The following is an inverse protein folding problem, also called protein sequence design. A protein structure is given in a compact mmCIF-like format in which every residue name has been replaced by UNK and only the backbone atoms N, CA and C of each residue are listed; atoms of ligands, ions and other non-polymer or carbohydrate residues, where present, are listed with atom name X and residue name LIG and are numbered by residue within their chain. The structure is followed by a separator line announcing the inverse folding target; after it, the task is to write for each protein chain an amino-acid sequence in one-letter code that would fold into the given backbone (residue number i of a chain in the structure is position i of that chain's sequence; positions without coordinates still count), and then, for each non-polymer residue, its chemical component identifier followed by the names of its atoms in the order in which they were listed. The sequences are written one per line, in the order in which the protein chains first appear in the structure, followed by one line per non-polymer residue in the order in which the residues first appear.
data_IF_310496836850
#
_entry.id   IF_310496836850
#
_cell.length_a   1.000
_cell.length_b   1.000
_cell.length_c   1.000
_cell.angle_alpha   90.00
_cell.angle_beta   90.00
_cell.angle_gamma   90.00
#
_symmetry.space_group_name_H-M   'P 1'
#
loop_
_entity.id
_entity.type
_entity.pdbx_description
1 polymer ?
#
# COMPACT_ATOMS: atom_id res chain seq x y z
N UNK A 1 56.18 62.60 38.66
CA UNK A 1 55.90 62.06 37.27
C UNK A 1 56.14 60.96 37.59
N UNK A 2 54.88 59.97 37.37
CA UNK A 2 54.94 58.37 37.67
C UNK A 2 54.32 57.89 36.72
N UNK A 3 54.96 57.11 35.33
CA UNK A 3 54.63 56.66 34.42
C UNK A 3 53.45 55.17 35.07
N UNK A 4 52.20 54.74 34.61
CA UNK A 4 51.66 53.54 35.11
C UNK A 4 51.71 53.01 34.06
N UNK A 5 52.41 51.75 33.62
CA UNK A 5 52.79 50.81 32.93
C UNK A 5 51.27 49.89 32.91
N UNK A 6 50.60 49.57 32.02
CA UNK A 6 49.43 48.93 32.18
C UNK A 6 49.53 47.92 31.40
N UNK A 7 49.47 46.49 31.78
CA UNK A 7 50.03 45.47 31.67
C UNK A 7 48.08 44.52 30.51
N UNK A 8 48.41 44.56 29.55
CA UNK A 8 46.90 43.70 28.72
C UNK A 8 47.49 42.09 29.00
N UNK A 9 46.56 41.27 29.77
CA UNK A 9 46.59 40.00 29.78
C UNK A 9 45.55 39.55 28.66
N UNK A 10 46.29 39.02 27.79
CA UNK A 10 45.47 38.45 26.62
C UNK A 10 44.97 36.78 27.00
N UNK A 11 43.62 37.04 27.40
CA UNK A 11 42.78 35.24 27.75
C UNK A 11 42.87 34.61 26.43
N UNK A 12 43.33 33.43 26.10
CA UNK A 12 43.26 32.63 25.35
C UNK A 12 42.33 31.56 25.56
N UNK A 13 41.29 31.68 24.72
CA UNK A 13 40.29 30.87 25.11
C UNK A 13 40.44 29.51 24.15
N UNK A 14 40.29 28.02 25.16
CA UNK A 14 41.03 26.96 24.04
C UNK A 14 39.37 26.48 24.53
N UNK A 15 38.74 26.54 23.19
CA UNK A 15 37.59 26.00 22.36
C UNK A 15 37.83 24.80 22.21
N UNK A 16 37.40 23.55 22.93
CA UNK A 16 37.65 22.60 22.61
C UNK A 16 36.94 22.02 21.54
N UNK A 17 37.89 20.59 20.64
CA UNK A 17 37.43 20.45 19.26
C UNK A 17 35.66 19.83 19.48
N UNK A 18 34.75 20.71 18.27
CA UNK A 18 33.63 19.60 18.24
C UNK A 18 33.83 18.31 17.64
N UNK A 19 33.34 17.33 18.79
CA UNK A 19 33.02 15.98 18.59
C UNK A 19 32.48 15.69 17.55
N UNK A 20 32.85 15.25 16.38
CA UNK A 20 32.27 15.15 15.54
C UNK A 20 31.31 13.82 16.01
N UNK A 21 29.88 13.81 16.00
CA UNK A 21 28.72 12.76 16.23
C UNK A 21 29.33 11.70 14.94
N UNK A 22 29.50 10.93 14.98
CA UNK A 22 29.66 9.95 13.89
C UNK A 22 27.78 9.41 13.87
N UNK A 23 27.50 10.00 12.87
CA UNK A 23 26.09 9.23 12.55
C UNK A 23 26.48 7.83 12.35
N UNK A 24 26.41 6.74 13.27
CA UNK A 24 25.84 5.80 12.65
C UNK A 24 25.05 5.63 11.59
N UNK A 25 25.28 4.54 10.17
CA UNK A 25 24.03 4.57 9.36
C UNK A 25 22.93 3.85 10.19
N UNK A 26 22.30 4.06 11.01
CA UNK A 26 21.69 3.45 11.85
C UNK A 26 20.68 2.62 10.27
N UNK A 27 20.72 1.25 10.61
CA UNK A 27 19.91 0.59 9.67
C UNK A 27 18.19 0.39 10.17
N UNK A 28 17.98 1.68 8.73
CA UNK A 28 16.40 2.12 8.65
C UNK A 28 15.44 0.54 8.63
N UNK A 29 15.09 0.37 10.19
CA UNK A 29 13.98 -0.85 10.28
C UNK A 29 12.92 -1.04 9.45
N UNK A 30 12.59 -1.59 8.34
CA UNK A 30 11.45 -1.60 8.42
C UNK A 30 10.26 -1.87 8.67
N UNK A 31 8.83 -0.98 8.16
CA UNK A 31 8.15 -0.71 9.16
C UNK A 31 6.84 -2.17 8.56
N UNK A 32 5.96 -2.58 10.11
CA UNK A 32 5.45 -4.02 9.77
C UNK A 32 4.57 -4.02 8.30
N UNK A 33 3.93 -2.70 7.59
CA UNK A 33 3.40 -2.64 6.93
C UNK A 33 4.18 -3.03 5.34
N UNK A 34 5.43 -2.32 5.39
CA UNK A 34 6.47 -2.75 4.67
C UNK A 34 6.75 -4.53 4.35
N UNK A 35 6.90 -5.09 5.49
CA UNK A 35 7.34 -6.45 5.95
C UNK A 35 6.37 -7.24 4.83
N UNK A 36 5.31 -7.14 5.47
CA UNK A 36 4.01 -7.50 4.86
C UNK A 36 3.42 -7.40 3.27
N UNK A 37 3.64 -6.51 3.07
CA UNK A 37 3.80 -5.89 1.87
C UNK A 37 4.57 -6.89 0.62
N UNK A 38 5.79 -6.83 0.79
CA UNK A 38 6.97 -7.79 0.53
C UNK A 38 6.53 -9.25 0.52
N UNK A 39 5.71 -9.47 2.03
CA UNK A 39 5.68 -11.24 2.32
C UNK A 39 4.81 -11.48 0.92
N UNK A 40 3.96 -10.77 0.87
CA UNK A 40 2.44 -10.94 0.81
C UNK A 40 2.90 -11.03 -1.53
N UNK A 41 3.71 -9.65 -1.69
CA UNK A 41 3.96 -9.91 -2.66
C UNK A 41 4.79 -10.56 -3.22
N UNK A 42 5.80 -11.76 -2.68
CA UNK A 42 6.46 -12.97 -3.08
C UNK A 42 5.66 -14.07 -2.89
N UNK A 43 3.89 -13.82 -2.76
CA UNK A 43 3.03 -15.38 -2.49
C UNK A 43 2.36 -15.04 -4.47
N UNK A 44 2.44 -13.67 -4.75
CA UNK A 44 1.47 -13.84 -6.26
C UNK A 44 1.90 -14.79 -7.65
N UNK A 45 1.31 -14.96 -8.25
CA UNK A 45 2.42 -15.35 -9.61
C UNK A 45 2.96 -14.21 -10.34
N UNK A 46 4.16 -15.24 -11.17
CA UNK A 46 5.02 -13.37 -11.65
C UNK A 46 4.49 -13.24 -12.96
N UNK A 47 4.09 -13.60 -13.56
CA UNK A 47 3.54 -13.28 -15.28
C UNK A 47 2.45 -12.62 -15.69
N UNK A 48 1.45 -12.17 -14.86
CA UNK A 48 0.50 -11.37 -14.92
C UNK A 48 0.71 -9.69 -14.18
N UNK A 49 -0.36 -8.73 -14.50
CA UNK A 49 -0.58 -7.68 -14.09
C UNK A 49 -0.93 -8.08 -12.81
N UNK A 50 -0.45 -6.81 -11.35
CA UNK A 50 -1.25 -7.52 -10.17
C UNK A 50 -1.04 -6.46 -9.35
N UNK A 51 -2.22 -6.04 -8.58
CA UNK A 51 -2.31 -4.92 -7.79
C UNK A 51 -3.38 -5.29 -6.54
N UNK A 52 -2.94 -4.97 -5.10
CA UNK A 52 -3.33 -5.25 -4.15
C UNK A 52 -2.77 -4.15 -3.01
N UNK A 53 -3.63 -4.38 -2.00
CA UNK A 53 -3.55 -3.35 -0.67
C UNK A 53 -3.15 -4.16 0.14
N UNK A 54 -1.95 -4.40 0.94
CA UNK A 54 -1.29 -4.72 2.04
C UNK A 54 -1.87 -4.13 3.01
N UNK A 55 -2.02 -2.45 3.41
CA UNK A 55 -2.54 -1.91 4.11
C UNK A 55 -3.89 -2.76 4.50
N UNK A 56 -5.12 -2.69 3.78
CA UNK A 56 -6.47 -2.33 3.85
C UNK A 56 -6.30 -4.52 3.95
N UNK A 57 -5.67 -5.28 3.80
CA UNK A 57 -5.87 -6.71 4.03
C UNK A 57 -5.41 -6.77 5.27
N UNK A 58 -4.36 -6.35 5.80
CA UNK A 58 -4.04 -6.10 7.45
C UNK A 58 -5.19 -5.37 8.19
N UNK A 59 -6.00 -4.07 8.02
CA UNK A 59 -6.80 -3.65 8.59
C UNK A 59 -8.22 -5.04 8.68
N UNK A 60 -8.45 -5.41 7.26
CA UNK A 60 -9.65 -6.38 7.28
C UNK A 60 -9.26 -7.85 8.31
N UNK A 61 -8.15 -8.59 8.57
CA UNK A 61 -8.01 -9.30 8.86
C UNK A 61 -7.60 -8.99 10.01
N UNK A 62 -7.44 -7.28 10.87
CA UNK A 62 -7.35 -7.21 11.97
C UNK A 62 -8.70 -6.97 12.73
N UNK A 63 -10.12 -6.95 12.03
CA UNK A 63 -11.26 -7.04 12.43
C UNK A 63 -11.55 -8.41 12.73
N UNK A 64 -10.82 -9.34 12.01
CA UNK A 64 -11.34 -11.15 12.70
C UNK A 64 -9.94 -11.14 13.76
N UNK A 65 -9.35 -10.74 13.67
CA UNK A 65 -7.83 -10.68 14.92
C UNK A 65 -8.34 -10.67 16.23
N UNK A 66 -9.35 -9.43 16.20
CA UNK A 66 -9.52 -8.44 17.57
C UNK A 66 -10.63 -10.03 18.36
N UNK A 67 -11.29 -10.69 17.31
CA UNK A 67 -12.27 -12.11 17.85
C UNK A 67 -11.55 -13.19 17.93
N UNK A 68 -10.23 -13.68 17.20
CA UNK A 68 -9.31 -14.29 17.40
C UNK A 68 -8.79 -14.69 18.81
N UNK A 69 -8.34 -16.05 19.35
CA UNK A 69 -7.82 -16.72 20.63
C UNK A 69 -6.46 -17.70 20.51
N UNK A 70 -6.18 -17.86 21.25
CA UNK A 70 -4.81 -18.89 21.01
C UNK A 70 -4.47 -19.00 20.08
N UNK A 71 -4.06 -19.94 19.37
CA UNK A 71 -2.97 -20.36 18.50
C UNK A 71 -3.26 -20.13 16.76
N UNK A 72 -4.84 -19.15 16.38
CA UNK A 72 -5.51 -18.38 15.58
C UNK A 72 -4.92 -16.96 15.52
N UNK A 73 -5.02 -16.64 17.14
CA UNK A 73 -4.64 -15.25 17.30
C UNK A 73 -3.06 -14.95 17.28
N UNK A 74 -2.39 -15.61 17.35
CA UNK A 74 -0.79 -16.01 17.49
C UNK A 74 -0.25 -15.73 15.64
N UNK A 75 -0.59 -17.37 15.32
CA UNK A 75 -0.66 -17.01 13.79
C UNK A 75 -1.07 -15.87 13.07
N UNK A 76 -2.47 -15.38 12.79
CA UNK A 76 -2.46 -14.14 12.68
C UNK A 76 -1.72 -13.08 12.61
N UNK A 77 -1.32 -12.94 13.89
CA UNK A 77 -0.24 -11.44 14.07
C UNK A 77 0.83 -11.92 13.42
N UNK A 78 1.37 -12.96 13.25
CA UNK A 78 2.70 -13.52 12.84
C UNK A 78 2.90 -13.26 11.58
N UNK A 79 1.53 -13.89 11.01
CA UNK A 79 1.27 -13.86 9.34
C UNK A 79 0.98 -12.42 9.08
N UNK A 80 0.39 -10.99 9.74
CA UNK A 80 0.20 -9.78 9.41
C UNK A 80 1.39 -9.00 9.51
N UNK A 81 2.62 -9.94 9.96
CA UNK A 81 3.64 -8.84 10.34
C UNK A 81 3.36 -7.90 11.17
N UNK A 82 2.72 -8.04 12.54
CA UNK A 82 2.20 -7.65 13.53
C UNK A 82 3.33 -7.87 15.07
N UNK A 83 3.62 -6.40 15.59
CA UNK A 83 4.53 -6.46 16.91
C UNK A 83 3.57 -7.09 18.25
N UNK A 84 3.92 -7.65 18.76
CA UNK A 84 3.84 -7.43 20.52
C UNK A 84 2.74 -8.59 20.27
N UNK A 85 1.96 -8.48 21.41
CA UNK A 85 0.76 -9.76 21.59
C UNK A 85 -0.37 -8.64 20.75
N UNK A 86 -1.56 -10.04 20.75
CA UNK A 86 -2.70 -9.38 19.54
C UNK A 86 -3.33 -7.98 19.90
N UNK A 87 -3.28 -7.59 21.13
CA UNK A 87 -3.96 -6.42 22.07
C UNK A 87 -2.85 -4.99 21.73
N UNK A 88 -1.97 -4.96 21.49
CA UNK A 88 -1.16 -4.38 20.89
C UNK A 88 -0.78 -4.23 19.58
N UNK A 89 -1.40 -5.35 18.81
CA UNK A 89 -1.35 -5.41 17.36
C UNK A 89 -2.87 -4.21 17.16
N UNK A 90 -3.38 -4.78 17.85
CA UNK A 90 -5.10 -4.16 17.44
C UNK A 90 -4.73 -2.57 17.45
N UNK A 91 -3.92 -1.64 18.62
CA UNK A 91 -3.78 -0.67 18.73
C UNK A 91 -2.87 -0.28 17.45
N UNK A 92 -2.16 -0.80 16.77
CA UNK A 92 -1.16 -0.30 15.83
C UNK A 92 -2.37 -0.72 14.48
N UNK A 93 -3.45 -1.03 14.47
CA UNK A 93 -3.87 -1.49 13.51
C UNK A 93 -5.09 -0.46 13.86
N UNK A 94 -5.53 0.33 14.28
CA UNK A 94 -6.70 1.31 14.59
C UNK A 94 -5.61 2.66 14.44
N UNK A 95 -4.32 2.75 15.13
CA UNK A 95 -3.64 3.82 14.47
C UNK A 95 -3.84 4.15 12.97
N UNK A 96 -3.13 3.26 12.43
CA UNK A 96 -3.08 2.88 10.73
C UNK A 96 -3.76 3.09 10.08
N UNK A 97 -5.13 2.68 10.77
CA UNK A 97 -6.33 2.96 9.69
C UNK A 97 -6.91 4.75 10.31
N UNK A 98 -6.72 5.60 11.60
CA UNK A 98 -6.63 6.54 11.90
C UNK A 98 -6.10 7.35 10.83
N UNK A 99 -4.39 7.37 10.87
CA UNK A 99 -3.68 8.25 10.07
C UNK A 99 -4.66 7.79 8.59
N UNK A 100 -4.99 6.92 7.93
CA UNK A 100 -5.87 6.87 6.73
C UNK A 100 -6.94 7.87 6.38
N UNK A 101 -7.64 7.27 7.41
CA UNK A 101 -8.62 8.65 7.43
C UNK A 101 -8.64 10.18 7.44
N UNK A 102 -7.48 10.76 8.43
CA UNK A 102 -6.66 11.82 8.15
C UNK A 102 -6.70 12.02 7.01
N UNK A 103 -5.98 11.11 6.28
CA UNK A 103 -5.61 11.70 4.17
C UNK A 103 -6.35 11.92 3.96
N UNK A 104 -7.50 11.21 4.25
CA UNK A 104 -8.91 11.37 3.28
C UNK A 104 -9.52 12.92 3.08
N UNK A 105 -9.08 13.52 4.17
CA UNK A 105 -9.36 15.22 4.31
C UNK A 105 -8.49 16.07 3.51
N UNK A 106 -7.24 16.06 3.22
CA UNK A 106 -6.35 16.32 1.87
C UNK A 106 -6.99 16.68 0.33
N UNK A 107 -7.97 15.69 0.02
CA UNK A 107 -7.99 15.76 -1.38
C UNK A 107 -8.05 14.51 -1.64
N UNK A 108 -7.59 13.53 -1.14
CA UNK A 108 -6.64 12.03 -1.56
C UNK A 108 -8.12 11.05 -1.15
N UNK A 109 -8.51 10.75 -1.74
CA UNK A 109 -9.65 9.79 -1.71
C UNK A 109 -8.94 8.17 -1.29
N UNK A 110 -8.56 7.41 -0.50
CA UNK A 110 -8.47 6.19 -0.05
C UNK A 110 -9.37 5.72 0.45
N UNK A 111 -10.14 5.06 -0.17
CA UNK A 111 -11.52 4.40 -0.07
C UNK A 111 -11.12 2.62 1.10
N UNK A 112 -10.99 2.94 1.63
CA UNK A 112 -10.84 1.05 2.20
C UNK A 112 -11.77 1.07 3.10
N UNK A 113 -12.80 -0.28 2.37
CA UNK A 113 -14.15 -0.44 2.48
C UNK A 113 -13.93 -1.47 3.31
N UNK A 114 -14.06 -2.08 4.43
CA UNK A 114 -13.37 -4.06 5.51
C UNK A 114 -14.66 -3.46 6.00
N UNK A 115 -15.23 -4.78 6.00
CA UNK A 115 -16.40 -5.31 6.74
C UNK A 115 -16.34 -6.48 7.47
N UNK A 116 -16.98 -7.02 8.62
CA UNK A 116 -17.34 -7.90 8.94
C UNK A 116 -18.69 -8.80 8.87
N UNK A 117 -19.36 -9.39 8.11
CA UNK A 117 -20.45 -10.06 8.09
C UNK A 117 -20.69 -11.36 8.67
N UNK A 118 -21.84 -11.66 9.79
CA UNK A 118 -22.35 -12.56 10.72
C UNK A 118 -22.91 -13.39 10.21
N UNK A 119 -23.77 -14.23 10.10
CA UNK A 119 -24.78 -15.27 10.07
C UNK A 119 -25.79 -14.69 11.13
N UNK A 120 -27.19 -14.29 10.28
CA UNK A 120 -28.20 -13.34 11.51
C UNK A 120 -28.28 -14.66 12.30
N UNK A 121 -29.40 -14.19 13.61
CA UNK A 121 -29.71 -15.21 14.57
C UNK A 121 -28.67 -15.49 15.16
N UNK A 122 -27.38 -15.31 15.45
CA UNK A 122 -26.12 -15.59 15.98
C UNK A 122 -26.34 -14.31 17.29
N UNK A 123 -25.87 -14.96 18.50
CA UNK A 123 -25.11 -13.95 19.48
C UNK A 123 -23.76 -13.65 18.97
N UNK A 124 -23.27 -12.47 19.30
CA UNK A 124 -21.84 -11.55 19.31
C UNK A 124 -21.54 -11.19 20.48
N UNK A 125 -20.60 -11.69 21.21
CA UNK A 125 -19.76 -10.61 21.94
C UNK A 125 -19.83 -8.87 21.53
N UNK A 126 -21.05 -8.59 22.58
CA UNK A 126 -20.75 -6.80 23.02
C UNK A 126 -19.02 -6.38 22.86
N UNK A 127 -18.75 -6.43 23.69
CA UNK A 127 -17.30 -6.09 23.77
C UNK A 127 -16.46 -6.16 22.11
N UNK A 128 -16.42 -7.36 21.61
CA UNK A 128 -16.08 -7.08 19.97
C UNK A 128 -16.77 -5.87 19.15
N UNK A 129 -18.37 -6.01 18.66
CA UNK A 129 -18.96 -5.18 18.14
C UNK A 129 -18.40 -4.03 18.88
N UNK A 130 -18.27 -3.38 19.91
CA UNK A 130 -17.61 -2.33 20.38
C UNK A 130 -16.64 -2.15 20.07
N UNK A 131 -15.59 -2.87 20.18
CA UNK A 131 -14.39 -2.80 19.36
C UNK A 131 -14.23 -2.28 17.80
N UNK A 132 -14.86 -3.58 16.99
CA UNK A 132 -15.09 -2.82 15.44
C UNK A 132 -15.88 -1.29 15.65
N UNK A 133 -16.59 -1.05 16.31
CA UNK A 133 -16.90 0.54 15.78
C UNK A 133 -16.43 1.16 16.47
N UNK A 134 -15.25 1.20 16.94
CA UNK A 134 -14.40 2.45 18.14
C UNK A 134 -13.23 2.46 16.96
N UNK A 135 -12.11 1.07 16.77
CA UNK A 135 -11.04 0.89 16.47
C UNK A 135 -11.19 1.20 14.83
N UNK A 136 -12.21 0.75 14.12
CA UNK A 136 -12.34 0.41 12.72
C UNK A 136 -13.47 1.06 11.89
N UNK A 137 -14.57 1.70 12.83
CA UNK A 137 -15.47 2.35 12.49
C UNK A 137 -16.36 1.49 11.13
N UNK A 138 -16.20 -0.01 12.17
CA UNK A 138 -16.98 -0.58 10.94
C UNK A 138 -18.07 -1.30 11.63
N UNK A 139 -19.12 -0.79 11.45
CA UNK A 139 -20.54 -1.98 12.04
C UNK A 139 -20.11 -3.14 11.60
N UNK A 140 -20.63 -4.08 12.52
CA UNK A 140 -20.63 -5.17 12.14
C UNK A 140 -21.69 -5.57 11.11
N UNK A 141 -21.72 -6.81 10.06
CA UNK A 141 -23.23 -6.25 9.23
C UNK A 141 -23.91 -7.98 9.93
N UNK A 142 -25.35 -7.99 9.59
CA UNK A 142 -26.06 -9.16 10.11
C UNK A 142 -26.23 -9.64 8.87
N UNK A 143 -26.35 -10.61 7.95
CA UNK A 143 -26.72 -11.69 6.89
C UNK A 143 -27.40 -13.13 7.16
N UNK A 144 -28.45 -13.57 7.01
CA UNK A 144 -28.86 -14.85 6.52
C UNK A 144 -28.29 -15.71 5.01
N UNK A 145 -27.18 -15.62 5.56
CA UNK A 145 -26.55 -16.58 4.98
C UNK A 145 -26.93 -18.04 4.34
N UNK A 146 -27.28 -18.63 5.37
CA UNK A 146 -28.21 -20.21 5.72
C UNK A 146 -29.40 -20.43 4.62
N UNK A 147 -30.36 -19.18 4.68
CA UNK A 147 -31.04 -19.32 4.03
C UNK A 147 -31.36 -18.28 2.92
N UNK A 148 -30.90 -17.59 2.86
CA UNK A 148 -30.84 -16.18 1.50
C UNK A 148 -29.63 -16.20 1.53
N UNK A 149 -28.54 -16.96 0.88
CA UNK A 149 -27.23 -16.87 0.89
C UNK A 149 -26.98 -16.08 -0.99
N UNK A 150 -27.58 -16.19 -1.30
CA UNK A 150 -28.13 -15.63 -3.11
C UNK A 150 -27.86 -14.04 -2.72
N UNK A 151 -29.27 -13.55 -1.78
CA UNK A 151 -29.61 -12.52 -1.49
C UNK A 151 -28.37 -11.77 -0.56
N UNK A 152 -28.15 -12.49 0.26
CA UNK A 152 -26.57 -12.15 1.06
C UNK A 152 -25.71 -11.58 0.61
N UNK A 153 -24.60 -12.31 -0.63
CA UNK A 153 -24.13 -11.99 -1.75
C UNK A 153 -24.06 -10.60 -2.52
N UNK A 154 -26.08 -10.45 -2.35
CA UNK A 154 -25.92 -9.29 -3.66
C UNK A 154 -25.82 -8.08 -2.49
N UNK A 155 -26.49 -8.06 -1.26
CA UNK A 155 -26.37 -7.29 -0.43
C UNK A 155 -24.81 -6.79 -0.16
N UNK A 156 -24.15 -7.69 0.12
CA UNK A 156 -22.42 -7.39 0.15
C UNK A 156 -21.98 -6.93 -0.93
N UNK A 157 -22.45 -7.03 -1.91
CA UNK A 157 -22.03 -6.73 -3.28
C UNK A 157 -22.37 -5.43 -3.69
N UNK A 158 -23.87 -4.77 -3.31
CA UNK A 158 -23.95 -2.98 -3.66
C UNK A 158 -23.40 -2.50 -2.78
N UNK A 159 -23.79 -3.34 -1.76
CA UNK A 159 -22.61 -2.03 -0.11
C UNK A 159 -21.27 -1.64 -0.55
N UNK A 160 -20.68 -2.92 -0.84
CA UNK A 160 -19.22 -2.40 -1.77
C UNK A 160 -19.21 -1.30 -2.77
N UNK A 161 -19.94 -1.70 -3.77
CA UNK A 161 -20.46 -1.10 -5.12
C UNK A 161 -20.59 0.55 -4.36
N UNK A 162 -21.31 0.62 -3.74
CA UNK A 162 -21.94 2.02 -2.91
C UNK A 162 -20.85 2.61 -2.48
N UNK A 163 -19.96 2.07 -2.04
CA UNK A 163 -18.97 2.86 -1.05
C UNK A 163 -17.74 3.08 -1.95
N UNK A 164 -17.51 2.57 -3.17
CA UNK A 164 -16.20 2.26 -3.95
C UNK A 164 -16.71 3.59 -4.95
N UNK A 165 -17.64 4.41 -4.97
CA UNK A 165 -18.04 5.36 -6.35
C UNK A 165 -18.19 4.11 -7.76
N UNK A 166 -18.93 3.14 -7.69
CA UNK A 166 -19.41 1.94 -8.19
C UNK A 166 -17.93 1.46 -9.11
N UNK A 167 -16.70 1.51 -8.83
CA UNK A 167 -15.42 1.17 -9.19
C UNK A 167 -15.27 -0.34 -9.07
N UNK A 168 -15.65 -0.75 -7.62
CA UNK A 168 -15.25 -2.44 -7.41
C UNK A 168 -16.80 -2.99 -7.89
N UNK A 169 -17.26 -3.85 -8.38
CA UNK A 169 -18.63 -4.16 -8.74
C UNK A 169 -17.91 -5.87 -8.32
N UNK A 170 -19.10 -6.49 -8.35
CA UNK A 170 -19.14 -8.36 -7.62
C UNK A 170 -17.99 -8.60 -7.27
N UNK A 171 -17.43 -8.15 -6.02
CA UNK A 171 -16.53 -8.36 -4.98
C UNK A 171 -16.77 -10.20 -4.73
N UNK A 172 -17.83 -10.73 -4.61
CA UNK A 172 -18.24 -11.84 -4.35
C UNK A 172 -19.20 -12.51 -5.36
N UNK A 173 -18.52 -13.17 -6.35
CA UNK A 173 -19.23 -13.84 -7.94
C UNK A 173 -20.17 -14.26 -7.10
N UNK A 174 -20.95 -14.98 -8.40
CA UNK A 174 -21.89 -15.43 -8.29
C UNK A 174 -21.69 -17.14 -7.97
N UNK A 175 -22.21 -17.88 -6.74
CA UNK A 175 -21.70 -19.26 -6.27
C UNK A 175 -20.61 -19.51 -5.73
N UNK A 176 -19.86 -18.47 -4.72
CA UNK A 176 -18.75 -18.33 -4.39
C UNK A 176 -18.72 -18.22 -2.43
N UNK A 177 -20.58 -18.03 -2.64
CA UNK A 177 -20.96 -18.18 -0.98
C UNK A 177 -21.87 -19.49 -0.84
N UNK A 178 -22.03 -20.52 0.43
CA UNK A 178 -23.28 -21.65 0.60
C UNK A 178 -23.61 -21.07 1.58
N UNK A 179 -24.56 -22.08 1.93
CA UNK A 179 -25.70 -22.19 3.30
C UNK A 179 -24.34 -22.52 4.81
N UNK A 180 -23.27 -22.62 4.55
CA UNK A 180 -22.47 -23.28 5.30
C UNK A 180 -21.51 -22.14 6.09
N UNK A 181 -21.81 -21.26 5.39
CA UNK A 181 -21.33 -20.05 5.81
C UNK A 181 -21.37 -18.57 6.89
N UNK A 182 -20.28 -19.28 7.86
CA UNK A 182 -20.88 -17.82 9.03
C UNK A 182 -20.16 -16.81 9.33
N UNK A 183 -19.57 -16.74 8.82
CA UNK A 183 -18.45 -15.43 8.71
C UNK A 183 -17.93 -15.26 7.20
N UNK A 184 -17.84 -13.78 6.84
CA UNK A 184 -17.18 -13.46 5.55
C UNK A 184 -16.71 -12.08 5.89
N UNK A 185 -15.27 -12.26 5.47
CA UNK A 185 -14.27 -11.14 5.51
C UNK A 185 -14.30 -10.42 4.40
N UNK A 186 -14.96 -8.84 4.17
CA UNK A 186 -14.74 -8.04 2.75
C UNK A 186 -14.02 -7.25 2.91
N UNK A 187 -13.09 -7.44 2.07
CA UNK A 187 -12.44 -5.84 1.80
C UNK A 187 -12.56 -5.46 0.23
N UNK A 188 -12.26 -4.18 0.14
CA UNK A 188 -12.49 -3.18 -1.46
C UNK A 188 -11.51 -2.45 -1.01
N UNK A 189 -10.92 -1.97 -1.99
CA UNK A 189 -9.58 -0.35 -1.61
C UNK A 189 -9.99 0.41 -3.29
N UNK A 190 -10.44 1.60 -3.34
CA UNK A 190 -10.21 2.53 -3.80
C UNK A 190 -9.29 3.70 -4.07
N UNK A 191 -8.67 3.93 -4.41
CA UNK A 191 -7.68 5.10 -4.70
C UNK A 191 -7.81 6.02 -5.55
N UNK A 192 -7.71 7.31 -5.51
CA UNK A 192 -8.05 8.48 -6.18
C UNK A 192 -7.21 9.79 -5.73
N UNK A 193 -6.33 10.32 -6.76
CA UNK A 193 -4.89 10.97 -6.38
C UNK A 193 -4.75 12.19 -7.69
N UNK A 194 -4.63 13.01 -7.54
CA UNK A 194 -3.86 14.30 -8.01
C UNK A 194 -2.41 13.92 -7.98
N UNK A 195 -1.17 13.85 -9.31
CA UNK A 195 -0.12 14.33 -9.12
C UNK A 195 0.26 15.80 -8.85
N UNK A 196 1.13 15.84 -7.54
CA UNK A 196 1.80 17.19 -7.14
C UNK A 196 2.02 17.96 -8.86
N UNK A 197 2.74 17.31 -9.74
CA UNK A 197 3.15 17.65 -11.04
C UNK A 197 2.29 16.70 -12.25
N UNK A 198 1.26 17.17 -12.50
CA UNK A 198 0.97 16.51 -14.11
C UNK A 198 1.39 16.20 -14.89
N UNK A 199 1.70 15.55 -15.37
CA UNK A 199 2.01 15.08 -17.04
C UNK A 199 1.16 15.83 -17.80
N UNK A 200 1.62 16.71 -18.51
CA UNK A 200 1.19 17.53 -19.90
C UNK A 200 0.38 16.65 -21.13
N UNK A 201 -0.86 16.64 -21.18
CA UNK A 201 -1.67 15.49 -22.32
C UNK A 201 -0.56 15.43 -23.42
N UNK A 202 -0.33 16.79 -24.14
CA UNK A 202 0.25 17.10 -25.40
C UNK A 202 1.52 16.14 -25.14
N UNK A 203 2.38 15.75 -24.33
CA UNK A 203 3.41 15.32 -24.09
C UNK A 203 3.22 13.63 -24.24
N UNK A 204 2.03 13.28 -24.31
CA UNK A 204 1.80 11.57 -24.40
C UNK A 204 1.86 11.15 -25.74
N UNK A 205 2.29 10.06 -25.78
CA UNK A 205 2.61 9.48 -26.96
C UNK A 205 2.09 7.95 -27.39
N UNK A 206 1.56 7.79 -28.63
CA UNK A 206 1.40 6.09 -28.78
C UNK A 206 2.57 5.36 -29.03
N UNK A 207 3.28 4.64 -28.16
CA UNK A 207 4.82 3.53 -28.20
C UNK A 207 4.63 2.17 -27.90
N UNK A 208 5.72 2.06 -28.26
CA UNK A 208 6.05 0.78 -27.80
C UNK A 208 6.18 0.43 -26.46
N UNK A 209 5.86 -0.91 -25.33
CA UNK A 209 5.95 -1.05 -24.50
C UNK A 209 6.42 -2.86 -24.71
N UNK A 210 7.51 -3.12 -24.12
CA UNK A 210 7.92 -4.22 -24.08
C UNK A 210 7.75 -5.22 -23.31
N UNK A 211 7.08 -6.44 -23.36
CA UNK A 211 6.47 -7.42 -22.14
C UNK A 211 7.49 -8.26 -22.40
N UNK A 212 7.92 -8.41 -23.25
CA UNK A 212 9.30 -9.49 -23.37
C UNK A 212 10.56 -9.02 -24.65
N UNK A 213 11.15 -10.18 -24.45
CA UNK A 213 12.22 -9.74 -25.80
C UNK A 213 11.52 -10.23 -26.54
N UNK A 214 10.09 -10.93 -26.84
CA UNK A 214 10.11 -11.29 -28.32
C UNK A 214 8.16 -10.34 -28.23
N UNK A 215 7.79 -10.25 -27.37
CA UNK A 215 6.48 -9.49 -27.60
C UNK A 215 6.65 -7.92 -26.99
N UNK A 216 5.60 -7.18 -27.96
CA UNK A 216 5.31 -5.35 -27.49
C UNK A 216 4.22 -5.05 -27.91
N UNK A 217 3.48 -4.19 -26.90
CA UNK A 217 2.34 -3.60 -27.81
C UNK A 217 2.16 -2.21 -27.55
N UNK A 218 1.33 -1.16 -28.62
CA UNK A 218 0.98 -0.08 -28.11
C UNK A 218 0.57 0.25 -26.72
N UNK A 219 1.11 1.00 -26.21
CA UNK A 219 0.58 1.99 -24.73
C UNK A 219 0.84 3.73 -25.17
N UNK A 220 -0.42 4.07 -24.20
CA UNK A 220 0.02 5.25 -24.05
C UNK A 220 0.66 5.95 -23.25
N UNK A 221 2.22 6.45 -23.72
CA UNK A 221 3.21 6.41 -22.74
C UNK A 221 3.37 7.87 -22.44
N UNK A 222 3.02 8.03 -21.14
CA UNK A 222 3.03 10.08 -20.71
C UNK A 222 4.61 10.65 -20.08
N UNK A 223 4.67 11.74 -20.79
CA UNK A 223 6.01 12.41 -20.27
C UNK A 223 5.74 13.58 -19.74
N UNK A 224 7.05 13.69 -18.76
CA UNK A 224 7.21 15.11 -17.86
C UNK A 224 8.79 14.99 -17.92
N UNK A 225 9.74 16.19 -17.76
CA UNK A 225 11.01 16.09 -17.04
C UNK A 225 10.69 17.36 -16.04
N UNK A 226 10.30 16.98 -14.47
CA UNK A 226 10.99 17.63 -13.30
C UNK A 226 11.78 16.66 -12.33
N UNK A 227 11.33 17.96 -10.61
CA UNK A 227 12.54 17.40 -10.08
C UNK A 227 11.52 16.56 -9.40
N UNK A 228 12.66 15.04 -9.71
CA UNK A 228 11.62 14.09 -8.50
C UNK A 228 12.68 13.40 -7.42
N UNK A 229 12.23 12.67 -6.64
CA UNK A 229 13.09 11.36 -5.92
C UNK A 229 14.27 10.68 -6.79
N UNK A 230 14.89 10.30 -6.98
CA UNK A 230 15.58 8.84 -8.22
C UNK A 230 16.84 8.22 -7.07
N UNK A 231 16.82 6.80 -7.64
CA UNK A 231 17.95 5.89 -7.14
C UNK A 231 18.32 5.42 -8.26
N UNK A 232 19.36 4.29 -8.35
CA UNK A 232 20.28 3.27 -9.06
C UNK A 232 20.46 2.11 -7.69
N UNK A 233 19.44 1.24 -7.70
CA UNK A 233 19.65 0.06 -6.78
C UNK A 233 19.61 -1.29 -7.00
N UNK A 234 20.68 -2.21 -7.24
CA UNK A 234 20.52 -3.72 -7.41
C UNK A 234 20.13 -3.99 -8.60
N UNK A 235 20.50 -3.37 -9.64
CA UNK A 235 20.17 -3.32 -11.12
C UNK A 235 18.81 -2.39 -11.81
N UNK A 236 18.26 -2.22 -10.77
CA UNK A 236 17.07 -1.04 -10.62
C UNK A 236 16.66 0.55 -10.88
N UNK A 237 15.96 1.03 -11.86
CA UNK A 237 15.77 2.15 -11.21
C UNK A 237 14.95 2.72 -9.98
N UNK A 238 15.05 3.51 -9.45
CA UNK A 238 13.70 3.87 -8.74
C UNK A 238 13.31 5.20 -8.33
N UNK A 239 12.06 5.11 -9.06
CA UNK A 239 11.94 6.95 -9.20
C UNK A 239 10.52 7.40 -8.09
N UNK A 240 10.03 7.95 -7.70
CA UNK A 240 9.24 9.01 -6.32
C UNK A 240 8.35 10.07 -6.85
N UNK A 241 7.41 9.65 -7.41
CA UNK A 241 5.99 10.68 -7.92
C UNK A 241 5.08 11.10 -6.85
N UNK A 242 5.25 12.29 -6.37
CA UNK A 242 4.24 12.69 -5.05
C UNK A 242 2.92 12.85 -5.87
N UNK A 243 2.09 12.33 -4.64
CA UNK A 243 1.19 13.03 -4.97
C UNK A 243 0.61 14.76 -4.13
N UNK A 244 -0.31 15.04 -4.96
CA UNK A 244 -0.31 16.94 -4.36
C UNK A 244 -0.25 17.32 -3.16
N UNK A 245 -1.24 16.00 -2.10
CA UNK A 245 -1.38 16.49 -1.07
C UNK A 245 0.33 16.58 -0.22
N UNK A 246 1.26 15.71 -0.93
CA UNK A 246 2.67 16.17 -0.29
C UNK A 246 2.43 14.65 0.77
N UNK A 247 1.44 14.17 1.27
CA UNK A 247 1.50 13.00 2.41
C UNK A 247 1.37 11.89 1.51
N UNK A 248 1.18 11.46 -0.03
CA UNK A 248 1.19 10.26 -0.05
C UNK A 248 2.38 10.17 -1.69
N UNK A 249 2.91 9.23 -2.34
CA UNK A 249 3.78 8.99 -3.40
C UNK A 249 3.60 7.83 -4.25
N UNK A 250 3.79 7.06 -5.49
CA UNK A 250 3.96 6.45 -5.83
C UNK A 250 5.63 6.21 -6.22
N UNK A 251 5.86 5.27 -5.58
CA UNK A 251 7.45 4.28 -5.98
C UNK A 251 7.27 3.51 -7.32
N UNK A 252 8.18 4.10 -8.26
CA UNK A 252 8.32 2.82 -9.55
C UNK A 252 9.65 2.19 -9.59
N UNK A 253 9.76 0.76 -9.42
CA UNK A 253 10.75 0.30 -9.43
C UNK A 253 11.04 0.03 -10.61
N UNK A 254 11.84 -0.20 -11.57
CA UNK A 254 11.83 -0.43 -13.08
C UNK A 254 13.43 -1.25 -13.43
N UNK A 255 13.29 -2.20 -13.73
CA UNK A 255 14.74 -2.88 -13.69
C UNK A 255 15.32 -2.48 -14.97
N UNK A 256 16.81 -2.37 -15.25
CA UNK A 256 17.59 -1.49 -16.49
C UNK A 256 17.37 -2.81 -17.35
N UNK A 257 17.91 -3.92 -17.04
CA UNK A 257 17.55 -4.78 -17.88
C UNK A 257 16.02 -5.07 -18.18
N UNK A 258 15.14 -4.93 -19.83
CA UNK A 258 14.22 -5.25 -19.73
C UNK A 258 13.29 -6.59 -19.38
N UNK A 259 14.44 -7.67 -19.42
CA UNK A 259 13.84 -9.01 -18.84
C UNK A 259 14.00 -9.15 -16.89
N UNK A 260 14.60 -7.91 -16.26
CA UNK A 260 15.03 -7.84 -15.40
C UNK A 260 13.58 -8.13 -14.52
N UNK A 261 13.04 -8.03 -14.63
CA UNK A 261 11.41 -8.11 -13.78
C UNK A 261 11.49 -9.15 -12.26
N UNK A 262 11.69 -9.76 -12.83
CA UNK A 262 12.07 -11.76 -12.38
C UNK A 262 13.33 -11.57 -11.02
N UNK A 263 14.29 -10.86 -11.36
CA UNK A 263 15.06 -10.51 -10.44
C UNK A 263 14.93 -9.20 -9.46
N UNK A 264 14.43 -8.51 -9.74
CA UNK A 264 13.91 -7.56 -8.98
C UNK A 264 12.81 -7.65 -7.69
N UNK A 265 11.94 -8.93 -8.30
CA UNK A 265 11.03 -9.22 -7.22
C UNK A 265 11.37 -10.89 -6.49
N UNK A 266 12.84 -11.66 -7.34
CA UNK A 266 13.40 -12.48 -6.53
C UNK A 266 14.12 -11.54 -5.13
N UNK A 267 14.74 -10.35 -5.31
CA UNK A 267 15.54 -9.97 -4.63
C UNK A 267 14.84 -9.48 -3.25
N UNK A 268 13.46 -9.62 -3.48
CA UNK A 268 12.70 -8.71 -2.39
C UNK A 268 12.77 -10.05 -1.17
N UNK A 269 12.67 -8.74 0.04
CA UNK A 269 12.69 -9.18 1.28
C UNK A 269 12.25 -8.19 2.33
N UNK A 270 11.88 -8.59 3.76
CA UNK A 270 11.66 -8.00 4.85
C UNK A 270 12.37 -6.04 4.98
N UNK A 271 13.34 -6.08 4.52
CA UNK A 271 13.79 -4.71 4.72
C UNK A 271 14.11 -4.09 2.75
N UNK A 272 13.61 -5.19 1.62
CA UNK A 272 13.95 -4.10 0.51
C UNK A 272 13.15 -2.98 0.60
N UNK A 273 11.77 -3.06 0.82
CA UNK A 273 10.97 -1.77 0.71
C UNK A 273 11.56 -0.76 1.14
N UNK A 274 12.03 -0.75 2.23
CA UNK A 274 12.69 0.64 2.99
C UNK A 274 14.44 0.87 2.49
N UNK A 275 14.97 -0.07 2.03
CA UNK A 275 16.32 0.02 1.32
C UNK A 275 15.83 1.03 0.25
N UNK A 276 14.99 0.90 -0.53
CA UNK A 276 14.46 1.74 -1.87
C UNK A 276 14.23 3.07 -1.19
N UNK A 277 13.30 2.89 -0.29
CA UNK A 277 12.96 4.52 -0.05
C UNK A 277 14.33 5.15 0.68
N UNK A 278 14.91 4.63 0.98
CA UNK A 278 16.05 5.24 1.94
C UNK A 278 16.84 5.84 0.90
N UNK A 279 17.37 4.92 -0.20
CA UNK A 279 18.56 5.36 -1.25
C UNK A 279 17.76 6.47 -2.38
N UNK A 280 16.13 7.09 -1.99
CA UNK A 280 15.70 7.82 -3.05
C UNK A 280 16.78 9.56 -2.95
N UNK A 281 17.00 10.18 -3.50
CA UNK A 281 17.58 11.48 -3.39
C UNK A 281 17.24 12.56 -5.02
N UNK A 282 16.75 13.29 -4.57
CA UNK A 282 16.34 14.68 -5.33
C UNK A 282 17.38 15.03 -6.47
N UNK A 283 16.42 14.51 -7.48
CA UNK A 283 17.05 14.58 -8.94
C UNK A 283 16.59 15.11 -10.30
N UNK A 284 16.97 15.98 -11.22
CA UNK A 284 16.38 16.10 -12.44
C UNK A 284 15.88 14.94 -13.36
N UNK A 285 14.73 14.01 -13.38
CA UNK A 285 14.90 13.26 -14.53
C UNK A 285 13.42 13.87 -15.67
N UNK A 286 13.77 12.97 -16.64
CA UNK A 286 12.90 12.99 -17.73
C UNK A 286 12.00 11.82 -17.85
N UNK A 287 10.98 11.75 -16.99
CA UNK A 287 9.99 10.39 -16.70
C UNK A 287 9.00 10.37 -17.97
N UNK A 288 9.20 8.60 -18.40
CA UNK A 288 8.28 8.33 -19.38
C UNK A 288 7.49 7.10 -19.11
N UNK A 289 6.10 7.07 -18.56
CA UNK A 289 5.49 5.99 -17.83
C UNK A 289 4.40 5.60 -18.82
N UNK A 290 3.47 4.71 -18.68
CA UNK A 290 2.45 4.11 -19.71
C UNK A 290 1.28 4.63 -18.58
N UNK A 291 0.40 4.82 -19.34
CA UNK A 291 -1.35 4.53 -18.58
C UNK A 291 -1.55 3.22 -18.18
N UNK A 292 -1.87 3.13 -16.98
CA UNK A 292 -2.87 2.09 -17.39
C UNK A 292 -3.47 1.75 -16.44
N UNK A 293 -4.68 0.91 -16.25
CA UNK A 293 -5.68 0.71 -15.58
C UNK A 293 -5.97 -0.58 -14.97
N UNK A 294 -5.81 -0.91 -13.54
CA UNK A 294 -5.71 -2.26 -12.80
C UNK A 294 -6.94 -2.59 -12.02
N UNK A 295 -7.62 -4.07 -12.44
CA UNK A 295 -8.60 -4.26 -10.95
C UNK A 295 -8.14 -6.15 -10.97
N UNK A 296 -7.83 -6.32 -9.53
CA UNK A 296 -7.25 -7.62 -9.06
C UNK A 296 -8.23 -8.12 -8.24
N UNK A 297 -8.70 -9.09 -7.97
CA UNK A 297 -9.32 -9.89 -7.68
C UNK A 297 -9.01 -11.47 -6.90
N UNK A 298 -8.62 -11.13 -5.41
CA UNK A 298 -7.90 -12.45 -4.70
C UNK A 298 -8.91 -13.20 -3.94
N UNK A 299 -8.93 -14.52 -3.71
CA UNK A 299 -9.13 -15.14 -2.80
C UNK A 299 -7.83 -15.83 -2.03
N UNK A 300 -7.89 -14.79 -0.54
CA UNK A 300 -6.36 -14.87 -0.55
C UNK A 300 -6.24 -16.19 1.19
N UNK A 301 -7.24 -16.38 1.14
CA UNK A 301 -6.86 -17.68 2.31
C UNK A 301 -6.02 -18.71 1.96
N UNK A 302 -5.97 -19.22 0.84
CA UNK A 302 -4.38 -20.17 0.78
C UNK A 302 -3.05 -19.14 0.58
N UNK A 303 -3.30 -18.48 0.18
CA UNK A 303 -1.91 -17.60 0.16
C UNK A 303 -1.19 -17.40 1.38
N UNK A 304 -2.69 -16.69 2.86
CA UNK A 304 -2.20 -16.49 4.36
C UNK A 304 -2.14 -17.84 4.82
N UNK A 305 -2.51 -18.78 4.71
CA UNK A 305 -2.45 -20.31 5.21
C UNK A 305 -1.01 -20.24 4.75
N UNK A 306 -0.66 -20.44 3.39
CA UNK A 306 0.72 -20.46 3.30
C UNK A 306 2.01 -19.52 3.87
N UNK A 307 1.48 -17.98 4.31
CA UNK A 307 2.56 -17.32 5.39
C UNK A 307 2.32 -17.55 6.55
N UNK A 308 1.65 -18.54 7.19
CA UNK A 308 1.25 -19.09 8.62
C UNK A 308 0.20 -19.58 9.16
N UNK A 309 -0.64 -18.48 9.12
CA UNK A 309 -2.58 -18.27 9.12
C UNK A 309 -2.99 -19.44 8.90
N UNK A 310 -2.71 -20.22 8.96
CA UNK A 310 -3.47 -21.80 9.07
C UNK A 310 -4.81 -22.16 10.13
N UNK A 311 -4.67 -22.03 11.55
CA UNK A 311 -5.47 -22.28 11.90
C UNK A 311 -6.99 -21.54 11.77
N UNK A 312 -6.98 -19.85 11.47
CA UNK A 312 -8.30 -19.22 11.11
C UNK A 312 -8.63 -19.68 10.04
N UNK A 313 -8.58 -20.73 8.92
CA UNK A 313 -9.09 -21.16 7.81
C UNK A 313 -9.46 -22.81 7.99
N UNK A 314 -9.22 -23.29 9.03
CA UNK A 314 -9.82 -24.81 9.42
C UNK A 314 -10.82 -24.59 10.19
N UNK A 315 -12.15 -25.12 9.88
CA UNK A 315 -13.13 -25.38 11.08
C UNK A 315 -12.67 -25.79 12.41
N UNK A 316 -11.84 -26.78 12.71
CA UNK A 316 -11.54 -28.00 13.31
C UNK A 316 -9.92 -27.42 14.36
N UNK A 317 -9.45 -25.85 13.82
CA UNK A 317 -8.41 -25.67 14.61
C UNK A 317 -8.54 -24.05 15.69
N UNK A 318 -9.57 -23.18 14.28
CA UNK A 318 -10.29 -21.99 14.12
C UNK A 318 -10.80 -21.62 15.82
N UNK A 319 -10.53 -20.68 16.66
CA UNK A 319 -10.47 -20.59 17.52
C UNK A 319 -11.12 -18.91 17.20
N UNK A 320 -12.11 -18.38 17.34
CA UNK A 320 -12.63 -17.31 17.27
C UNK A 320 -13.82 -16.68 17.94
N UNK A 321 -13.65 -17.48 19.34
CA UNK A 321 -15.05 -17.36 20.88
C UNK A 321 -14.54 -16.09 20.93
N UNK A 322 -13.62 -15.04 20.73
CA UNK A 322 -13.72 -13.45 21.23
C UNK A 322 -15.06 -13.04 20.05
N UNK A 323 -15.76 -13.50 18.94
CA UNK A 323 -16.70 -12.99 18.23
C UNK A 323 -17.71 -13.69 18.94
N UNK A 324 -18.61 -15.04 19.04
CA UNK A 324 -19.66 -15.42 19.61
C UNK A 324 -19.72 -16.24 20.85
N UNK A 325 -18.61 -16.01 21.54
CA UNK A 325 -18.45 -16.90 22.78
C UNK A 325 -18.19 -18.44 22.12
N UNK A 326 -18.12 -19.14 21.20
CA UNK A 326 -18.08 -20.48 20.50
C UNK A 326 -16.83 -20.35 20.00
N UNK A 327 -16.51 -21.72 19.64
CA UNK A 327 -15.49 -22.36 19.08
C UNK A 327 -15.54 -22.57 17.08
N UNK A 328 -16.86 -22.69 17.07
CA UNK A 328 -17.59 -22.59 15.61
C UNK A 328 -17.42 -21.64 14.04
N UNK A 329 -16.76 -20.46 14.92
CA UNK A 329 -16.25 -20.06 13.28
C UNK A 329 -15.08 -19.78 13.02
N UNK A 330 -14.90 -19.88 11.87
CA UNK A 330 -13.95 -19.58 11.11
C UNK A 330 -13.93 -18.94 9.52
N UNK A 331 -12.75 -18.49 9.27
CA UNK A 331 -12.78 -17.95 8.30
C UNK A 331 -12.99 -18.72 6.58
N UNK A 332 -14.04 -18.39 6.06
CA UNK A 332 -14.32 -19.54 4.81
C UNK A 332 -13.43 -18.94 3.83
N UNK A 333 -13.86 -17.47 3.67
CA UNK A 333 -13.28 -16.63 2.93
C UNK A 333 -12.81 -15.17 3.23
N UNK A 334 -11.44 -15.18 2.28
CA UNK A 334 -10.97 -13.91 2.31
C UNK A 334 -10.75 -13.31 1.25
N UNK A 335 -11.69 -12.48 0.98
CA UNK A 335 -11.52 -11.77 -0.19
C UNK A 335 -11.37 -10.50 -0.66
N UNK A 336 -10.23 -10.20 -1.22
CA UNK A 336 -9.80 -8.92 -1.33
C UNK A 336 -9.96 -8.67 -3.38
N UNK A 337 -10.05 -7.28 -3.10
CA UNK A 337 -10.34 -6.67 -4.68
C UNK A 337 -9.97 -5.02 -4.69
N UNK A 338 -8.80 -4.76 -5.39
CA UNK A 338 -8.19 -3.50 -5.74
C UNK A 338 -8.62 -2.80 -6.76
N UNK A 339 -8.52 -1.71 -7.33
CA UNK A 339 -9.05 -0.96 -8.07
C UNK A 339 -7.38 0.37 -8.70
N UNK A 340 -7.12 0.01 -9.05
CA UNK A 340 -6.01 1.69 -9.78
C UNK A 340 -6.18 1.72 -11.25
N UNK A 341 -6.74 3.24 -11.62
CA UNK A 341 -6.28 3.79 -13.05
C UNK A 341 -5.54 5.56 -12.53
N UNK A 342 -4.06 4.92 -13.76
CA UNK A 342 -3.19 6.22 -13.96
C UNK A 342 -2.98 6.78 -14.90
N UNK A 343 -3.13 7.85 -15.08
CA UNK A 343 -3.22 9.06 -16.35
C UNK A 343 -2.68 10.18 -15.58
N UNK A 344 -2.22 11.10 -16.70
CA UNK A 344 -1.32 12.09 -16.29
C UNK A 344 -1.66 13.36 -15.80
N UNK A 345 -2.95 13.40 -15.06
CA UNK A 345 -3.56 13.87 -13.78
C UNK A 345 -3.54 13.62 -12.41
N UNK A 346 -2.98 12.27 -12.39
CA UNK A 346 -3.02 11.08 -11.12
C UNK A 346 -3.39 9.79 -11.09
N UNK A 347 -4.12 9.62 -10.37
CA UNK A 347 -4.35 7.81 -9.85
C UNK A 347 -6.34 8.32 -9.97
N UNK A 348 -6.59 8.44 -10.69
CA UNK A 348 -8.03 8.50 -11.17
C UNK A 348 -8.43 9.70 -10.68
N UNK A 349 -7.70 10.63 -11.17
CA UNK A 349 -7.63 12.09 -10.60
C UNK A 349 -9.06 13.18 -11.16
N UNK A 350 -9.92 14.02 -10.51
CA UNK A 350 -10.33 14.62 -10.95
C UNK A 350 -9.84 16.02 -11.07
N UNK A 351 -9.81 16.87 -12.22
CA UNK A 351 -8.84 18.30 -12.73
C UNK A 351 -8.29 18.96 -11.09
N UNK A 352 -7.09 19.00 -11.45
CA UNK A 352 -6.39 19.80 -10.12
C UNK A 352 -5.71 21.11 -11.47
N UNK A 353 -5.97 22.38 -10.28
CA UNK A 353 -5.22 23.19 -10.88
C UNK A 353 -3.57 23.17 -10.88
N UNK A 354 -3.07 23.28 -12.03
CA UNK A 354 -1.68 23.29 -11.72
C UNK A 354 -0.96 24.70 -11.32
N UNK A 355 -0.45 24.60 -10.20
CA UNK A 355 0.40 25.46 -10.01
C UNK A 355 1.80 25.76 -10.50
N UNK A 356 2.30 25.83 -11.78
CA UNK A 356 3.42 25.64 -12.47
C UNK A 356 4.65 27.00 -11.36
N UNK A 357 5.36 26.48 -11.18
CA UNK A 357 6.63 27.17 -10.28
C UNK A 357 7.96 27.53 -11.72
N UNK A 358 7.74 28.56 -12.40
CA UNK A 358 9.02 29.22 -13.15
C UNK A 358 10.05 29.15 -11.75
N UNK A 359 11.03 28.09 -11.89
CA UNK A 359 12.26 29.07 -11.14
C UNK A 359 12.88 30.00 -12.36
N UNK A 360 13.16 30.72 -12.38
CA UNK A 360 13.91 31.51 -13.03
C UNK A 360 15.19 31.59 -12.56
N UNK A 361 16.20 30.85 -13.59
CA UNK A 361 17.48 30.63 -13.43
C UNK A 361 18.06 30.27 -14.30
N UNK A 362 19.43 30.20 -14.89
CA UNK A 362 20.20 29.58 -15.78
C UNK A 362 19.46 28.19 -16.42
N UNK A 363 19.46 27.63 -17.62
CA UNK A 363 19.24 25.99 -18.05
C UNK A 363 20.49 25.42 -17.03
N UNK A 364 20.07 24.00 -15.98
CA UNK A 364 20.74 23.72 -15.94
C UNK A 364 21.77 22.92 -16.98
N UNK A 365 23.11 23.20 -16.69
CA UNK A 365 24.18 22.29 -17.92
C UNK A 365 23.88 20.77 -17.65
N UNK A 366 23.48 20.47 -16.73
CA UNK A 366 23.85 18.82 -17.07
C UNK A 366 21.76 18.07 -17.58
N UNK A 367 22.14 17.14 -17.93
CA UNK A 367 21.01 16.48 -19.31
C UNK A 367 20.48 16.03 -17.57
N UNK A 368 19.08 15.78 -18.03
CA UNK A 368 18.24 15.10 -17.10
C UNK A 368 18.61 13.42 -16.92
N UNK A 369 18.46 13.05 -15.90
CA UNK A 369 18.12 11.38 -16.02
C UNK A 369 17.36 11.02 -16.60
N UNK A 370 17.30 9.97 -17.25
CA UNK A 370 16.31 9.15 -18.51
C UNK A 370 15.65 8.24 -17.80
N UNK A 371 14.44 7.80 -17.23
CA UNK A 371 13.41 6.97 -16.63
C UNK A 371 12.38 6.47 -17.69
N UNK A 372 12.41 5.73 -18.05
CA UNK A 372 11.74 5.34 -19.11
C UNK A 372 11.23 4.00 -18.72
N UNK A 373 9.73 3.63 -18.62
CA UNK A 373 9.35 2.55 -18.03
C UNK A 373 8.13 2.05 -19.44
N UNK A 374 9.07 1.80 -20.50
CA UNK A 374 8.44 1.01 -21.49
C UNK A 374 8.69 -0.31 -21.40
N UNK A 375 8.67 -1.00 -20.24
CA UNK A 375 8.72 -2.56 -19.82
C UNK A 375 7.95 -2.97 -18.59
N UNK A 376 7.97 -3.90 -18.03
CA UNK A 376 8.09 -4.29 -16.79
C UNK A 376 7.96 -3.94 -15.37
N UNK A 377 7.72 -3.44 -14.61
CA UNK A 377 7.90 -2.64 -13.68
C UNK A 377 7.11 -3.61 -12.37
N UNK A 378 7.66 -2.91 -11.42
CA UNK A 378 6.85 -2.98 -10.01
C UNK A 378 6.73 -1.68 -8.87
N UNK A 379 5.69 -1.77 -8.78
CA UNK A 379 5.42 -0.01 -8.38
C UNK A 379 4.62 -0.07 -6.80
N UNK A 380 4.57 0.31 -5.74
CA UNK A 380 3.92 0.89 -4.92
C UNK A 380 3.46 2.30 -4.56
N UNK A 381 2.39 2.43 -3.97
CA UNK A 381 1.73 3.89 -3.37
C UNK A 381 2.06 3.99 -2.01
N UNK A 382 2.80 4.82 -1.38
CA UNK A 382 3.06 4.52 -0.10
C UNK A 382 2.71 6.41 1.02
N UNK A 383 2.43 6.02 2.24
CA UNK A 383 2.40 7.41 2.84
C UNK A 383 3.19 7.61 3.64
N UNK A 384 4.32 8.80 3.02
CA UNK A 384 5.81 9.22 3.49
C UNK A 384 5.55 9.75 4.84
N UNK A 385 4.67 9.91 5.47
CA UNK A 385 4.68 10.11 6.73
C UNK A 385 4.83 8.97 7.76
N UNK A 386 3.85 8.07 7.81
CA UNK A 386 3.80 6.80 8.06
C UNK A 386 4.92 5.61 8.20
N UNK A 387 5.14 5.79 6.66
CA UNK A 387 5.59 4.65 5.94
C UNK A 387 4.62 3.76 5.72
N UNK A 388 3.76 3.51 5.80
CA UNK A 388 2.50 2.33 5.53
C UNK A 388 2.58 2.07 4.11
N UNK A 389 2.38 1.02 3.42
CA UNK A 389 2.50 0.55 1.89
C UNK A 389 0.70 0.50 1.62
N UNK A 390 0.00 1.39 0.97
CA UNK A 390 -0.72 1.55 0.61
C UNK A 390 -1.74 0.66 -0.16
N UNK A 391 -0.86 0.78 -1.28
CA UNK A 391 -0.90 -0.77 -2.82
C UNK A 391 0.54 -0.84 -3.08
N UNK A 392 0.31 -1.90 -3.60
CA UNK A 392 1.50 -3.10 -4.56
C UNK A 392 1.04 -3.50 -5.38
N UNK A 393 2.13 -3.37 -6.19
CA UNK A 393 1.44 -4.07 -7.87
C UNK A 393 2.93 -4.10 -8.96
N UNK A 394 2.86 -4.54 -10.34
CA UNK A 394 3.35 -4.82 -11.04
C UNK A 394 2.48 -4.79 -12.52
N UNK A 395 2.90 -3.70 -13.16
CA UNK A 395 2.85 -3.55 -14.83
C UNK A 395 3.40 -4.70 -15.44
N UNK A 396 2.71 -5.86 -16.32
CA UNK A 396 3.79 -6.36 -17.09
C UNK A 396 2.88 -6.11 -18.42
N UNK A 397 1.98 -5.62 -18.63
CA UNK A 397 1.21 -5.42 -19.60
C UNK A 397 0.17 -3.77 -19.66
N UNK A 398 0.95 -3.16 -19.55
CA UNK A 398 -0.58 -1.53 -19.44
C UNK A 398 -1.61 -1.75 -20.53
N UNK A 399 -2.88 -1.45 -19.69
CA UNK A 399 -4.28 -1.79 -20.30
C UNK A 399 -5.00 -0.58 -19.67
N UNK A 400 -4.85 0.27 -21.21
CA UNK A 400 -5.56 1.78 -20.62
C UNK A 400 -7.56 1.58 -20.72
N UNK A 401 -8.00 2.30 -20.25
CA UNK A 401 -9.42 2.17 -20.53
C UNK A 401 -9.83 2.53 -21.87
#
# INVERSE_FOLDING_TARGET
MKKLLTVLTIAVVLVPPLARTQTTSGVVQAGEGQVFAARLFAKFPHDTNLLFSPTSVRLALGMALAGARGDTATEMTKALALSGNPRTAQNGLAKELRDLAAAEQQQQIVRVVNRVWGQTGRAFESDYLALLQRSYGAPFGQLDFKHETEKSRVAINKFIEAKTERKIKELIPLGSLNDDVRLVVTNAVYFKASWAMPFPEEATRDDWFHISASKAVRAKLMSTTQVFKYAMVGGAQLLEIPYASGRMSMVIVLPVDRSGLGQVEQSMNDQTIASWVNALKIARVKVTLPRFTMTNRFELSKILASMGMRSAFDPRTADFSGIDGTRELYIDQAIHKAFMAVDEKGTEAAAATALTFRLGGLAPTTPPIEFRADHPFVFFVRDVTVGSVLFMGRVVEPKSL
#
